data_IF_944284305337
#
_entry.id   IF_944284305337
#
_cell.length_a   1.000
_cell.length_b   1.000
_cell.length_c   1.000
_cell.angle_alpha   90.00
_cell.angle_beta   90.00
_cell.angle_gamma   90.00
#
_symmetry.space_group_name_H-M   'P 1'
#
loop_
_entity.id
_entity.type
_entity.pdbx_description
1 polymer ?
#
# COMPACT_ATOMS: atom_id res chain seq x y z
N UNK A 1 -7.78 24.52 0.01
CA UNK A 1 -9.49 23.73 0.96
C UNK A 1 -8.67 23.19 2.05
N UNK A 2 -9.41 23.32 3.13
CA UNK A 2 -9.34 22.77 4.95
C UNK A 2 -8.95 20.97 4.29
N UNK A 3 -8.36 20.61 5.04
CA UNK A 3 -7.69 19.52 5.22
C UNK A 3 -8.75 18.88 6.58
N UNK A 4 -10.15 18.05 5.61
CA UNK A 4 -11.16 17.67 6.75
C UNK A 4 -10.87 16.45 6.87
N UNK A 5 -9.97 15.42 6.54
CA UNK A 5 -10.16 14.21 6.68
C UNK A 5 -8.99 13.88 7.84
N UNK A 6 -10.05 12.95 8.84
CA UNK A 6 -9.49 12.42 10.34
C UNK A 6 -8.51 11.76 10.07
N UNK A 7 -7.08 11.92 10.49
CA UNK A 7 -6.33 10.89 10.78
C UNK A 7 -6.20 9.96 11.23
N UNK A 8 -7.51 9.89 11.99
CA UNK A 8 -7.69 8.16 12.61
C UNK A 8 -7.96 7.16 11.38
N UNK A 9 -8.63 7.92 10.48
CA UNK A 9 -8.96 7.13 8.98
C UNK A 9 -8.02 5.79 8.43
N UNK A 10 -6.32 6.31 8.74
CA UNK A 10 -5.53 5.74 9.02
C UNK A 10 -5.03 4.58 10.22
N UNK A 11 -5.27 3.48 10.55
CA UNK A 11 -5.62 2.27 11.59
C UNK A 11 -4.52 2.19 12.08
N UNK A 12 -3.22 2.38 12.00
CA UNK A 12 -1.94 2.76 12.84
C UNK A 12 -2.34 3.32 13.62
N UNK A 13 -2.73 5.09 13.11
CA UNK A 13 -2.88 6.10 13.77
C UNK A 13 -4.43 6.19 14.82
N UNK A 14 -5.15 5.11 14.23
CA UNK A 14 -6.39 4.61 14.78
C UNK A 14 -6.36 3.90 15.91
N UNK A 15 -5.26 3.46 16.21
CA UNK A 15 -4.64 2.03 17.24
C UNK A 15 -3.89 2.60 18.38
N UNK A 16 -3.45 4.02 17.87
CA UNK A 16 -2.75 4.46 19.07
C UNK A 16 -3.96 4.86 20.70
N UNK A 17 -2.86 4.29 21.57
CA UNK A 17 -3.57 4.79 22.99
C UNK A 17 -4.12 6.60 22.92
N UNK A 18 -4.92 6.85 23.56
CA UNK A 18 -5.43 7.99 23.79
C UNK A 18 -4.28 8.91 24.42
N UNK A 19 -3.60 8.74 25.11
CA UNK A 19 -1.87 9.07 25.62
C UNK A 19 -1.26 9.38 24.40
N UNK A 20 -0.99 8.64 24.16
CA UNK A 20 -0.45 8.32 22.28
C UNK A 20 -1.02 9.43 21.37
N UNK A 21 -2.07 9.16 21.09
CA UNK A 21 -2.98 10.44 20.09
C UNK A 21 -2.85 11.98 20.95
N UNK A 22 -3.05 12.04 21.81
CA UNK A 22 -2.88 13.55 22.45
C UNK A 22 -1.17 13.88 22.22
N UNK A 23 -0.20 12.83 22.37
CA UNK A 23 0.99 13.20 22.00
C UNK A 23 1.23 13.28 20.77
N UNK A 24 0.77 12.41 19.88
CA UNK A 24 1.18 12.16 18.57
C UNK A 24 0.29 13.63 17.68
N UNK A 25 -1.22 13.86 17.89
CA UNK A 25 -2.18 14.53 16.68
C UNK A 25 -1.44 16.21 16.85
N UNK A 26 -0.69 16.94 17.76
CA UNK A 26 0.55 17.65 17.17
C UNK A 26 1.30 17.62 16.06
N UNK A 27 1.62 16.80 15.83
CA UNK A 27 3.23 16.24 15.03
C UNK A 27 2.82 16.24 13.64
N UNK A 28 1.20 15.41 13.50
CA UNK A 28 0.69 15.08 12.69
C UNK A 28 0.39 16.66 11.52
N UNK A 29 1.26 16.31 10.41
CA UNK A 29 1.29 17.19 9.26
C UNK A 29 0.15 16.77 8.40
N UNK A 30 -0.76 17.15 7.55
CA UNK A 30 -1.65 17.05 6.65
C UNK A 30 -0.71 17.31 5.20
N UNK A 31 -0.91 16.31 4.48
CA UNK A 31 -0.14 16.27 2.86
C UNK A 31 -1.21 15.47 2.29
N UNK A 32 -0.86 16.36 0.94
CA UNK A 32 -1.70 15.78 -0.28
C UNK A 32 -1.31 14.88 -0.91
N UNK A 33 -1.37 13.70 -1.82
CA UNK A 33 -0.53 12.44 -2.08
C UNK A 33 -1.49 12.37 -3.50
N UNK A 34 -0.93 13.77 -4.39
CA UNK A 34 -1.25 13.55 -5.97
C UNK A 34 -0.24 11.77 -6.65
N UNK A 35 -1.31 11.41 -7.75
CA UNK A 35 -1.18 10.67 -8.45
C UNK A 35 0.83 10.56 -9.09
N UNK A 36 0.94 9.55 -9.06
CA UNK A 36 2.62 10.21 -9.44
C UNK A 36 3.21 10.54 -8.78
N UNK A 37 3.49 11.09 -7.57
CA UNK A 37 4.27 11.84 -6.68
C UNK A 37 5.12 10.40 -5.83
N UNK A 38 6.50 11.13 -5.73
CA UNK A 38 7.43 10.34 -5.55
C UNK A 38 7.59 10.69 -3.86
N UNK A 39 7.23 9.61 -2.89
CA UNK A 39 7.29 10.06 -1.48
C UNK A 39 8.52 10.07 -0.89
N UNK A 40 9.71 8.97 -1.53
CA UNK A 40 11.04 9.42 -1.41
C UNK A 40 11.88 8.07 -2.70
N UNK A 41 12.77 8.21 -3.27
CA UNK A 41 13.66 7.70 -3.67
C UNK A 41 14.41 6.82 -3.32
N UNK A 42 14.94 5.92 -4.11
CA UNK A 42 15.75 4.69 -4.12
C UNK A 42 17.29 4.93 -3.33
N UNK A 43 17.84 4.95 -1.94
CA UNK A 43 18.91 5.33 -1.61
C UNK A 43 18.99 6.33 -1.04
N UNK A 44 17.70 7.37 -1.20
CA UNK A 44 17.82 9.03 -0.86
C UNK A 44 17.50 8.80 1.07
N UNK A 45 17.71 9.45 1.50
CA UNK A 45 17.69 9.59 2.97
C UNK A 45 15.91 10.13 3.51
N UNK A 46 15.43 9.50 3.95
CA UNK A 46 13.81 9.61 4.40
C UNK A 46 13.61 10.63 5.69
N UNK A 47 13.14 11.63 5.22
CA UNK A 47 12.64 12.93 5.96
C UNK A 47 11.70 12.85 6.69
N UNK A 48 10.22 11.59 6.23
CA UNK A 48 9.13 11.88 7.21
C UNK A 48 8.48 10.28 6.96
N UNK A 49 8.16 9.72 8.21
CA UNK A 49 7.06 8.50 7.88
C UNK A 49 5.41 9.29 7.13
N UNK A 50 4.84 8.67 6.43
CA UNK A 50 3.76 8.78 5.74
C UNK A 50 2.33 7.98 6.06
N UNK A 51 1.55 8.02 6.47
CA UNK A 51 0.24 7.84 6.88
C UNK A 51 -0.74 7.83 6.17
N UNK A 52 -0.93 7.09 5.10
CA UNK A 52 -2.13 7.33 4.01
C UNK A 52 -3.23 6.81 4.70
N UNK A 53 -4.66 8.36 4.32
CA UNK A 53 -5.78 8.06 4.91
C UNK A 53 -6.79 7.47 3.40
N UNK A 54 -6.72 7.76 2.40
CA UNK A 54 -7.23 7.89 1.01
C UNK A 54 -6.49 7.41 0.00
N UNK A 55 -5.07 7.98 0.02
CA UNK A 55 -4.42 7.53 -0.86
C UNK A 55 -4.12 6.34 -0.97
N UNK A 56 -3.20 5.32 -2.23
CA UNK A 56 -2.40 4.39 -1.66
C UNK A 56 -1.08 4.69 -2.85
N UNK A 57 -0.05 3.74 -1.74
CA UNK A 57 1.39 3.95 -2.23
C UNK A 57 2.02 3.02 -2.25
N UNK A 58 2.86 2.85 -4.12
CA UNK A 58 3.54 1.80 -4.46
C UNK A 58 4.84 1.75 -3.53
N UNK A 59 5.14 0.43 -3.51
CA UNK A 59 6.71 0.48 -3.05
C UNK A 59 7.12 -0.51 -3.92
N UNK A 60 8.38 0.44 -4.51
CA UNK A 60 9.40 -0.18 -6.05
C UNK A 60 10.34 -0.49 -5.40
N UNK A 61 11.45 -1.68 -6.34
CA UNK A 61 12.27 -1.55 -6.54
C UNK A 61 12.20 -1.54 -8.69
N UNK A 62 13.30 -0.68 -8.54
CA UNK A 62 13.63 -0.23 -9.93
C UNK A 62 15.35 -0.44 -10.09
N UNK A 63 15.21 -1.44 -11.13
CA UNK A 63 16.63 -2.16 -11.63
C UNK A 63 17.28 -1.21 -12.39
N UNK A 64 18.74 -1.66 -12.45
CA UNK A 64 20.12 -0.42 -13.34
C UNK A 64 19.01 -0.25 -15.12
N UNK A 65 18.60 -1.39 -15.82
CA UNK A 65 18.08 -1.00 -16.82
C UNK A 65 16.64 -0.15 -16.90
N UNK A 66 16.14 0.34 -15.83
CA UNK A 66 14.95 1.10 -15.64
C UNK A 66 13.79 -0.03 -15.61
N UNK A 67 13.92 -1.05 -15.62
CA UNK A 67 12.74 -2.11 -15.20
C UNK A 67 12.39 -2.04 -13.61
N UNK A 68 11.07 -1.96 -12.99
CA UNK A 68 10.38 -2.22 -12.43
C UNK A 68 9.27 -3.19 -12.25
N UNK A 69 9.19 -3.33 -10.39
CA UNK A 69 8.39 -3.99 -10.04
C UNK A 69 8.02 -3.81 -8.66
N UNK A 70 6.31 -3.68 -7.83
CA UNK A 70 5.91 -3.40 -7.02
C UNK A 70 6.50 -4.56 -5.89
N UNK A 71 6.65 -4.52 -4.96
CA UNK A 71 6.69 -5.29 -4.07
C UNK A 71 6.10 -5.39 -2.82
N UNK A 72 5.60 -3.94 -2.68
CA UNK A 72 4.62 -4.06 -1.69
C UNK A 72 3.78 -2.78 -1.93
N UNK A 73 1.99 -2.88 -1.07
CA UNK A 73 1.24 -1.39 -1.39
C UNK A 73 0.83 -0.93 -0.21
N UNK A 74 0.64 0.12 0.21
CA UNK A 74 0.28 0.85 1.15
C UNK A 74 -1.31 1.05 1.06
N UNK A 75 -2.02 1.58 2.52
CA UNK A 75 -2.73 2.43 2.38
C UNK A 75 -2.91 2.81 3.40
N UNK A 76 -4.55 2.92 3.78
CA UNK A 76 -5.11 3.32 5.03
C UNK A 76 -4.48 2.30 6.03
N UNK A 77 -4.12 1.40 6.00
CA UNK A 77 -4.21 0.14 6.91
C UNK A 77 -2.23 0.04 7.16
N UNK A 78 -1.84 0.95 6.86
CA UNK A 78 -0.56 1.22 7.36
C UNK A 78 0.17 2.49 7.01
N UNK A 79 1.81 2.46 7.04
CA UNK A 79 2.97 3.24 7.10
C UNK A 79 3.83 3.02 5.60
N UNK A 80 4.25 4.25 5.75
CA UNK A 80 5.48 4.54 4.42
C UNK A 80 6.72 4.85 5.10
N UNK A 81 7.98 3.84 4.91
CA UNK A 81 9.05 4.55 5.55
C UNK A 81 9.36 3.81 6.90
N UNK A 82 9.01 2.80 6.81
CA UNK A 82 9.67 1.62 7.59
C UNK A 82 11.08 1.74 8.41
N UNK A 83 11.89 1.82 7.01
CA UNK A 83 13.76 1.93 7.60
C UNK A 83 14.09 3.02 8.37
N UNK A 84 13.20 4.01 8.57
CA UNK A 84 13.56 5.09 9.74
C UNK A 84 13.77 4.26 10.64
N UNK A 85 12.85 3.36 11.71
CA UNK A 85 12.76 3.14 12.69
C UNK A 85 13.56 2.16 12.43
N UNK A 86 13.91 1.30 11.59
CA UNK A 86 14.91 0.35 11.65
C UNK A 86 15.98 -0.05 11.90
N UNK A 87 16.54 1.71 11.61
CA UNK A 87 18.02 1.99 11.50
C UNK A 87 17.99 2.26 10.13
N UNK A 88 17.74 2.00 9.20
CA UNK A 88 18.05 2.19 8.02
C UNK A 88 18.49 4.05 7.21
N UNK A 89 17.51 4.71 7.73
CA UNK A 89 17.62 6.08 7.33
C UNK A 89 17.32 6.24 5.59
N UNK A 90 17.47 5.04 4.67
CA UNK A 90 17.70 4.95 3.54
C UNK A 90 16.80 3.55 3.37
N UNK A 91 16.16 3.37 1.81
CA UNK A 91 16.05 1.99 1.30
C UNK A 91 16.57 1.99 -0.18
N UNK A 92 16.54 1.23 -0.43
CA UNK A 92 16.69 0.98 -2.22
C UNK A 92 15.50 1.02 -2.81
N UNK A 93 14.57 0.76 -2.00
CA UNK A 93 13.25 0.55 -2.51
C UNK A 93 12.63 2.39 -2.96
N UNK A 94 12.05 2.56 -3.91
CA UNK A 94 11.20 3.97 -3.95
C UNK A 94 9.69 3.77 -3.48
N UNK A 95 9.48 4.94 -3.55
CA UNK A 95 7.84 4.87 -2.74
C UNK A 95 7.18 5.72 -3.91
N UNK A 96 6.27 5.75 -4.74
CA UNK A 96 5.45 6.41 -5.51
C UNK A 96 3.95 5.98 -5.21
N UNK A 97 2.98 6.99 -5.46
CA UNK A 97 1.64 7.37 -4.92
C UNK A 97 0.88 6.86 -6.22
N UNK A 98 0.26 5.93 -6.53
CA UNK A 98 -0.71 4.72 -7.14
C UNK A 98 -1.70 5.16 -7.41
N UNK A 99 -2.15 5.77 -6.21
CA UNK A 99 -3.63 6.24 -5.86
C UNK A 99 -3.43 7.75 -5.36
N UNK A 100 -4.45 8.60 -6.09
CA UNK A 100 -4.25 9.96 -5.23
C UNK A 100 -5.24 10.10 -4.52
N UNK A 101 -4.79 10.91 -3.18
CA UNK A 101 -5.31 10.93 -2.08
C UNK A 101 -4.88 11.76 -1.08
N UNK A 102 -4.91 11.25 0.02
CA UNK A 102 -4.67 12.44 0.69
C UNK A 102 -3.90 11.50 2.25
N UNK A 103 -3.25 11.63 3.46
CA UNK A 103 -2.65 11.17 4.17
C UNK A 103 -1.90 12.84 5.23
N UNK A 104 -0.97 11.87 6.07
CA UNK A 104 -0.71 12.47 7.03
C UNK A 104 1.37 12.30 7.20
N UNK A 105 1.60 13.20 7.66
CA UNK A 105 3.43 12.76 7.33
C UNK A 105 4.33 12.61 9.00
N UNK A 106 5.20 12.67 9.83
CA UNK A 106 5.41 12.53 10.91
C UNK A 106 7.54 12.79 10.53
N UNK A 107 7.66 13.32 11.01
CA UNK A 107 9.59 13.81 11.13
C UNK A 107 9.80 12.40 11.15
N UNK A 108 11.01 12.20 10.86
CA UNK A 108 11.87 10.94 10.76
C UNK A 108 12.38 10.59 12.15
N UNK A 109 12.46 12.25 12.96
CA UNK A 109 12.52 12.15 14.60
C UNK A 109 11.62 11.92 15.42
N UNK A 110 10.58 12.04 15.14
CA UNK A 110 9.43 11.72 15.78
C UNK A 110 9.22 10.40 15.90
N UNK A 111 9.36 9.94 14.72
CA UNK A 111 8.64 8.14 14.65
C UNK A 111 10.21 7.44 15.45
N UNK A 112 11.26 7.75 15.31
CA UNK A 112 12.59 6.94 16.11
C UNK A 112 12.65 7.50 17.64
N UNK A 113 12.11 8.66 18.02
CA UNK A 113 12.37 8.36 19.32
C UNK A 113 11.11 7.94 20.19
N UNK A 114 10.13 7.54 19.02
CA UNK A 114 8.63 6.56 19.31
C UNK A 114 8.95 5.70 20.23
N UNK A 115 9.99 4.85 18.73
CA UNK A 115 10.50 3.50 18.88
C UNK A 115 11.29 3.32 20.01
N UNK A 116 12.33 4.21 20.13
CA UNK A 116 12.96 4.08 21.12
C UNK A 116 12.73 4.15 22.54
N UNK A 117 11.98 4.69 22.77
CA UNK A 117 10.50 4.87 23.92
C UNK A 117 10.64 2.79 24.54
N UNK A 118 10.30 2.38 23.63
CA UNK A 118 9.75 0.88 23.83
C UNK A 118 8.68 0.67 24.54
N UNK A 119 7.83 1.33 24.14
CA UNK A 119 6.68 1.53 24.46
C UNK A 119 5.32 0.24 23.45
N UNK A 120 3.80 1.33 23.81
CA UNK A 120 3.05 0.56 22.57
C UNK A 120 3.00 0.62 21.19
N UNK A 121 3.65 1.62 20.90
CA UNK A 121 3.80 2.37 19.65
C UNK A 121 4.72 1.64 18.63
N UNK A 122 5.82 1.36 19.81
CA UNK A 122 7.39 0.28 19.20
C UNK A 122 6.60 -1.19 18.51
N UNK A 123 5.96 -1.82 19.76
CA UNK A 123 4.81 -2.91 19.43
C UNK A 123 3.78 -3.07 18.13
N UNK A 124 2.93 -1.83 17.89
CA UNK A 124 2.59 -1.45 17.19
C UNK A 124 3.39 -1.40 15.82
N UNK A 125 4.25 -1.17 15.53
CA UNK A 125 5.32 -0.66 14.24
C UNK A 125 6.30 -1.81 14.07
N UNK A 126 6.27 -2.35 14.91
CA UNK A 126 7.24 -3.75 14.59
C UNK A 126 5.85 -4.98 13.90
N UNK A 127 4.34 -4.87 14.57
CA UNK A 127 3.50 -5.49 14.26
C UNK A 127 2.93 -5.46 12.70
N UNK A 128 2.93 -4.20 12.11
CA UNK A 128 3.09 -3.72 10.44
C UNK A 128 3.94 -4.25 10.13
N UNK A 129 5.40 -3.96 10.73
CA UNK A 129 6.26 -4.02 9.74
C UNK A 129 6.43 -5.96 9.55
N UNK A 130 6.47 -6.64 10.56
CA UNK A 130 5.72 -8.09 9.97
C UNK A 130 4.44 -8.61 8.92
N UNK A 131 3.81 -7.63 8.97
CA UNK A 131 2.56 -7.99 7.91
C UNK A 131 3.09 -7.57 7.00
N UNK A 132 3.77 -6.54 6.74
CA UNK A 132 4.52 -5.87 5.36
C UNK A 132 5.86 -6.68 4.76
N UNK A 133 6.20 -6.85 5.72
CA UNK A 133 7.21 -8.19 5.23
C UNK A 133 6.22 -9.76 5.09
N UNK A 134 5.72 -9.77 5.27
CA UNK A 134 4.69 -11.18 5.12
C UNK A 134 3.97 -11.06 3.42
N UNK A 135 3.65 -9.27 3.12
CA UNK A 135 2.92 -9.10 2.08
C UNK A 135 4.13 -8.82 0.85
N UNK A 136 5.20 -8.51 1.47
CA UNK A 136 6.63 -8.54 0.35
C UNK A 136 6.61 -10.11 -0.11
N UNK A 137 6.98 -10.87 0.52
CA UNK A 137 7.39 -12.43 0.67
C UNK A 137 6.35 -13.19 -0.45
N UNK A 138 5.00 -12.57 -0.28
CA UNK A 138 3.63 -13.40 -0.80
C UNK A 138 3.54 -12.41 -2.05
N UNK A 139 4.49 -11.60 -2.30
CA UNK A 139 4.74 -10.99 -3.77
C UNK A 139 5.48 -11.74 -4.48
N UNK A 140 6.98 -12.01 -4.42
CA UNK A 140 7.91 -12.61 -4.35
C UNK A 140 7.16 -14.54 -4.88
N UNK A 141 6.73 -14.51 -4.35
CA UNK A 141 5.99 -16.33 -4.29
C UNK A 141 5.23 -16.35 -5.62
N UNK A 142 4.38 -15.06 -5.35
CA UNK A 142 3.33 -15.11 -6.42
C UNK A 142 3.69 -14.76 -7.87
N UNK A 143 4.52 -13.82 -7.83
CA UNK A 143 5.19 -13.53 -9.07
C UNK A 143 6.07 -14.62 -9.70
N UNK A 144 6.40 -15.80 -8.76
CA UNK A 144 7.39 -16.69 -9.54
C UNK A 144 6.76 -18.20 -9.73
N UNK A 145 5.09 -17.97 -9.20
CA UNK A 145 4.97 -19.46 -9.13
C UNK A 145 2.99 -19.09 -9.83
N UNK A 146 2.37 -18.14 -9.87
CA UNK A 146 1.24 -18.26 -10.59
C UNK A 146 0.84 -17.11 -11.95
N UNK A 147 -0.04 -17.85 -12.32
CA UNK A 147 -0.59 -17.25 -13.58
C UNK A 147 -0.40 -15.51 -13.50
N UNK A 148 -0.40 -15.12 -14.60
CA UNK A 148 -0.24 -13.29 -14.60
C UNK A 148 -2.21 -12.89 -14.63
N UNK A 149 -2.74 -13.77 -15.02
CA UNK A 149 -4.03 -13.68 -14.73
C UNK A 149 -4.56 -13.48 -12.85
N UNK A 150 -3.73 -14.63 -12.22
CA UNK A 150 -4.07 -14.39 -11.37
C UNK A 150 -3.49 -13.46 -10.08
N UNK A 151 -2.31 -12.83 -10.71
CA UNK A 151 -1.12 -11.50 -10.07
C UNK A 151 -2.17 -10.64 -10.22
N UNK A 152 -2.85 -10.41 -11.52
CA UNK A 152 -3.81 -9.14 -11.83
C UNK A 152 -5.04 -9.09 -10.86
N UNK A 153 -5.76 -10.20 -10.42
CA UNK A 153 -6.48 -10.28 -9.95
C UNK A 153 -6.34 -9.93 -7.93
N UNK A 154 -5.48 -10.37 -7.65
CA UNK A 154 -4.40 -10.36 -6.34
C UNK A 154 -3.93 -8.86 -6.32
N UNK A 155 -3.53 -8.68 -7.35
CA UNK A 155 -3.09 -6.71 -7.46
C UNK A 155 -4.37 -5.91 -7.09
N UNK A 156 -5.34 -5.73 -8.33
CA UNK A 156 -6.69 -5.26 -7.74
C UNK A 156 -7.33 -5.42 -6.39
N UNK A 157 -7.40 -6.74 -5.75
CA UNK A 157 -8.25 -6.67 -4.63
C UNK A 157 -7.49 -5.92 -3.50
N UNK A 158 -5.78 -5.95 -3.48
CA UNK A 158 -4.99 -5.45 -3.04
C UNK A 158 -5.51 -3.82 -2.60
N UNK A 159 -5.46 -3.41 -4.09
CA UNK A 159 -5.76 -1.76 -4.14
C UNK A 159 -7.23 -1.35 -3.73
N UNK A 160 -8.40 -2.70 -3.93
CA UNK A 160 -9.49 -2.52 -3.56
C UNK A 160 -9.73 -2.54 -1.86
N UNK A 161 -8.83 -3.15 -1.59
CA UNK A 161 -9.34 -3.48 0.08
C UNK A 161 -8.68 -1.74 1.08
N UNK A 162 -8.44 -0.99 -0.20
CA UNK A 162 -7.34 0.48 0.64
C UNK A 162 -8.03 1.49 -0.12
N UNK A 163 -9.19 1.20 -1.11
CA UNK A 163 -10.26 2.14 -1.65
C UNK A 163 -11.39 2.45 -0.64
N UNK A 164 -12.04 3.40 -0.76
CA UNK A 164 -13.70 3.75 0.01
C UNK A 164 -14.29 3.61 -1.65
N UNK A 165 -14.29 1.96 -2.84
CA UNK A 165 -15.30 1.81 -3.81
C UNK A 165 -14.31 1.13 -4.67
N UNK A 166 -14.90 0.72 -5.71
CA UNK A 166 -14.88 -0.06 -6.98
C UNK A 166 -14.45 0.53 -8.00
N UNK A 167 -13.85 1.33 -7.70
CA UNK A 167 -12.61 1.96 -9.39
C UNK A 167 -11.33 2.36 -9.15
N UNK A 168 -10.38 2.13 -9.95
CA UNK A 168 -8.78 2.71 -9.92
C UNK A 168 -8.84 3.08 -11.05
N UNK A 169 -7.91 3.85 -11.35
CA UNK A 169 -7.36 4.81 -12.30
C UNK A 169 -5.90 4.57 -12.69
N UNK A 170 -5.78 3.43 -13.52
CA UNK A 170 -4.60 3.24 -13.95
C UNK A 170 -4.41 2.48 -15.20
N UNK A 171 -3.27 3.10 -15.74
CA UNK A 171 -3.14 2.51 -17.19
C UNK A 171 -2.47 1.34 -17.26
N UNK A 172 -2.70 0.38 -18.73
CA UNK A 172 -2.25 -0.82 -18.75
C UNK A 172 -0.51 -0.76 -18.68
N UNK A 173 0.05 0.05 -18.89
CA UNK A 173 1.32 0.71 -19.10
C UNK A 173 2.00 0.44 -17.61
N UNK A 174 1.56 1.14 -16.59
CA UNK A 174 1.49 1.80 -15.37
C UNK A 174 1.35 -0.06 -14.15
N UNK A 175 0.19 -0.51 -14.98
CA UNK A 175 0.22 -2.25 -14.11
C UNK A 175 1.11 -2.91 -14.41
N UNK A 176 1.53 -3.45 -15.95
CA UNK A 176 2.73 -3.64 -16.12
C UNK A 176 4.04 -3.36 -15.54
N UNK A 177 4.49 -2.30 -15.02
CA UNK A 177 5.67 -1.55 -14.23
C UNK A 177 5.18 -2.36 -13.11
N UNK A 178 4.42 -2.19 -12.39
CA UNK A 178 3.90 -3.02 -11.05
C UNK A 178 3.83 -4.32 -10.80
N UNK A 179 3.56 -5.08 -11.56
CA UNK A 179 3.65 -6.27 -12.07
C UNK A 179 4.98 -7.01 -12.67
N UNK A 180 5.63 -6.16 -12.74
CA UNK A 180 6.89 -6.65 -13.61
C UNK A 180 6.84 -7.46 -14.79
N UNK A 181 6.32 -7.14 -15.43
CA UNK A 181 5.61 -7.81 -16.51
C UNK A 181 5.60 -6.43 -18.21
N UNK A 182 5.81 -7.47 -19.10
CA UNK A 182 5.16 -7.12 -21.00
C UNK A 182 3.39 -6.16 -20.26
N UNK A 183 3.13 -5.05 -21.30
CA UNK A 183 2.27 -4.89 -21.10
C UNK A 183 0.96 -5.63 -22.05
N UNK A 184 1.79 -6.27 -22.78
CA UNK A 184 0.68 -7.11 -23.89
C UNK A 184 0.27 -8.38 -23.19
N UNK A 185 0.77 -8.62 -22.07
CA UNK A 185 0.52 -9.66 -21.02
C UNK A 185 -0.82 -9.26 -19.94
N UNK A 186 -0.66 -7.96 -19.58
CA UNK A 186 -1.67 -7.04 -18.69
C UNK A 186 -2.72 -7.20 -19.67
N UNK A 187 -2.67 -6.37 -21.06
CA UNK A 187 -3.86 -6.32 -21.75
C UNK A 187 -4.81 -8.00 -22.54
N UNK A 188 -3.81 -8.45 -21.76
CA UNK A 188 -4.23 -10.13 -22.26
C UNK A 188 -4.99 -10.55 -20.69
N UNK A 189 -4.57 -9.99 -19.97
CA UNK A 189 -5.10 -10.83 -18.68
C UNK A 189 -6.62 -9.84 -18.54
N UNK A 190 -6.56 -8.32 -18.26
CA UNK A 190 -7.25 -7.71 -18.29
C UNK A 190 -8.54 -7.53 -19.29
N UNK A 191 -8.55 -8.35 -20.78
CA UNK A 191 -9.69 -8.94 -21.22
C UNK A 191 -10.10 -10.14 -20.95
N UNK A 192 -9.39 -11.07 -20.61
CA UNK A 192 -10.23 -12.29 -20.16
C UNK A 192 -10.73 -11.97 -18.86
N UNK A 193 -10.44 -11.01 -17.66
CA UNK A 193 -11.32 -10.79 -16.66
C UNK A 193 -12.63 -9.73 -17.35
N UNK A 194 -12.04 -9.15 -18.38
CA UNK A 194 -13.45 -8.22 -19.02
C UNK A 194 -14.47 -9.25 -19.61
N UNK A 195 -14.11 -10.21 -20.25
CA UNK A 195 -14.83 -11.46 -20.92
C UNK A 195 -15.53 -12.16 -19.77
N UNK A 196 -15.40 -12.70 -18.57
CA UNK A 196 -15.74 -12.82 -17.24
C UNK A 196 -16.55 -12.38 -16.92
N UNK A 197 -16.63 -10.90 -17.14
CA UNK A 197 -17.48 -10.02 -16.38
C UNK A 197 -17.23 -9.54 -15.48
N UNK A 198 -16.16 -9.91 -14.54
CA UNK A 198 -15.32 -9.66 -13.46
C UNK A 198 -14.82 -8.07 -12.98
N UNK A 199 -14.79 -6.98 -14.52
CA UNK A 199 -14.29 -5.80 -14.71
C UNK A 199 -14.49 -5.03 -15.93
N UNK A 200 -14.70 -3.77 -15.81
CA UNK A 200 -14.57 -3.18 -17.02
C UNK A 200 -13.34 -2.49 -17.17
N UNK A 201 -12.75 -2.41 -18.20
CA UNK A 201 -11.58 -1.27 -17.94
C UNK A 201 -11.50 -0.75 -19.66
N UNK A 202 -11.83 0.94 -19.75
CA UNK A 202 -11.56 1.57 -20.54
C UNK A 202 -10.75 2.82 -20.21
N UNK A 203 -9.87 3.05 -20.98
CA UNK A 203 -9.18 4.81 -21.11
C UNK A 203 -8.29 5.07 -19.71
N UNK A 204 -8.15 3.58 -19.29
CA UNK A 204 -7.08 4.01 -17.87
C UNK A 204 -7.68 3.70 -16.47
N UNK A 205 -9.38 3.79 -16.95
CA UNK A 205 -10.49 3.55 -16.00
C UNK A 205 -10.74 1.83 -15.57
N UNK A 206 -10.34 1.20 -14.35
CA UNK A 206 -10.82 0.19 -13.98
C UNK A 206 -11.92 0.11 -13.18
N UNK A 207 -13.44 -0.30 -13.44
CA UNK A 207 -14.45 -0.47 -12.67
C UNK A 207 -14.35 -2.08 -12.40
N UNK A 208 -14.61 -2.60 -11.29
CA UNK A 208 -14.73 -4.35 -10.58
C UNK A 208 -16.09 -4.12 -10.35
N UNK A 209 -17.01 -5.27 -11.31
CA UNK A 209 -18.41 -5.59 -11.39
C UNK A 209 -18.47 -6.05 -10.35
N UNK A 210 -17.79 -7.77 -10.20
CA UNK A 210 -17.74 -8.97 -9.08
C UNK A 210 -16.75 -9.04 -8.74
N UNK A 211 -16.33 -8.43 -7.15
CA UNK A 211 -15.28 -8.59 -6.50
C UNK A 211 -15.83 -10.18 -5.98
N UNK A 212 -16.33 -10.62 -5.92
CA UNK A 212 -16.37 -12.51 -5.47
C UNK A 212 -15.77 -13.27 -6.13
N UNK A 213 -16.27 -12.79 -7.78
CA UNK A 213 -15.36 -13.55 -9.02
C UNK A 213 -14.16 -13.39 -9.12
N UNK A 214 -13.53 -11.66 -8.59
CA UNK A 214 -11.83 -11.60 -8.74
C UNK A 214 -11.49 -13.03 -7.30
N UNK A 215 -12.24 -12.24 -6.15
CA UNK A 215 -11.83 -13.71 -5.25
C UNK A 215 -11.50 -15.15 -5.73
N UNK A 216 -12.21 -15.81 -6.07
CA UNK A 216 -12.37 -16.90 -6.28
C UNK A 216 -11.49 -17.42 -7.96
N UNK A 217 -11.02 -16.35 -8.62
CA UNK A 217 -9.83 -16.29 -9.71
C UNK A 217 -8.61 -16.13 -8.90
N UNK A 218 -8.83 -15.18 -8.27
CA UNK A 218 -7.28 -14.79 -7.19
C UNK A 218 -6.65 -16.61 -6.71
N UNK A 219 -5.28 -16.53 -6.64
CA UNK A 219 -4.43 -17.20 -5.98
C UNK A 219 -4.69 -17.04 -4.50
N UNK A 220 -4.03 -18.20 -3.58
CA UNK A 220 -4.00 -18.13 -2.08
C UNK A 220 -3.20 -16.95 -1.39
N UNK A 221 -2.30 -16.55 -2.20
CA UNK A 221 -1.42 -15.70 -1.98
C UNK A 221 -2.53 -14.06 -1.31
N UNK A 222 -3.08 -13.52 -1.79
CA UNK A 222 -4.50 -12.60 -1.91
C UNK A 222 -4.96 -12.80 0.02
N UNK A 223 -5.29 -14.23 0.17
CA UNK A 223 -5.57 -14.23 1.25
C UNK A 223 -5.06 -14.57 2.75
N UNK A 224 -3.67 -15.17 2.48
CA UNK A 224 -2.35 -15.12 3.20
C UNK A 224 -2.15 -13.75 3.71
N UNK A 225 -1.82 -12.69 2.84
CA UNK A 225 -1.72 -11.58 3.30
C UNK A 225 -2.77 -10.82 4.29
N UNK A 226 -4.04 -10.81 3.71
CA UNK A 226 -4.89 -10.32 4.32
C UNK A 226 -5.28 -11.08 5.73
N UNK A 227 -5.34 -11.98 6.08
CA UNK A 227 -5.09 -12.68 7.28
C UNK A 227 -3.94 -12.20 8.41
N UNK A 228 -2.87 -12.18 7.39
CA UNK A 228 -1.60 -11.75 8.45
C UNK A 228 -1.89 -10.60 9.11
N UNK A 229 -2.28 -9.15 8.06
CA UNK A 229 -2.96 -8.56 8.49
C UNK A 229 -4.34 -8.18 9.41
N UNK A 230 -4.98 -8.78 9.25
CA UNK A 230 -5.87 -8.86 10.18
C UNK A 230 -5.72 -10.03 11.49
N UNK A 231 -4.26 -10.45 11.55
CA UNK A 231 -4.09 -11.18 12.71
C UNK A 231 -2.96 -10.38 13.39
N UNK A 232 -2.16 -9.88 12.84
CA UNK A 232 -1.21 -8.79 13.73
C UNK A 232 -1.80 -7.34 13.86
N UNK A 233 -2.45 -6.49 13.04
CA UNK A 233 -3.13 -5.07 13.41
C UNK A 233 -4.19 -5.19 14.02
N UNK A 234 -4.76 -4.17 14.77
CA UNK A 234 -6.18 -3.59 15.58
C UNK A 234 -6.95 -3.86 14.39
N UNK A 235 -8.45 -4.46 15.02
CA UNK A 235 -9.37 -4.38 14.23
C UNK A 235 -10.10 -3.17 13.75
N UNK A 236 -10.41 -2.81 12.55
CA UNK A 236 -10.89 -1.83 12.22
C UNK A 236 -11.69 -1.32 13.62
N UNK A 237 -12.17 0.32 14.17
CA UNK A 237 -12.92 0.55 14.64
C UNK A 237 -13.97 0.71 14.08
N UNK A 238 -15.20 0.08 14.18
CA UNK A 238 -16.36 -0.24 13.90
C UNK A 238 -16.84 1.35 13.81
N UNK A 239 -17.07 2.23 12.41
CA UNK A 239 -17.59 3.41 12.29
C UNK A 239 -19.10 3.62 12.64
#
# INVERSE_FOLDING_TARGET
MPFTIDPRQNHMIAALSDVDWQRWQPMLEPVAMPLGDVLYESGGTLEHVYFPTTAIVSLLYVMENGASAEIAVVGNEGLVGISLFMGGDSTPSRAVVQSAGQGYRVPAQTIKSEFDQAGAVMHLLLRYTQALITQMAQTAVCNRHHTLDQQLCRWLLLSLDRLSGNELNMTQELIANMLGVRREGVTEAALKLQQAGLIRYARGHIHVLDRLGLERRTCECYQVVRKEYARLLPARASA
#
